data_IF_257201658415
#
_entry.id   IF_257201658415
#
_cell.length_a   1.000
_cell.length_b   1.000
_cell.length_c   1.000
_cell.angle_alpha   90.00
_cell.angle_beta   90.00
_cell.angle_gamma   90.00
#
_symmetry.space_group_name_H-M   'P 1'
#
loop_
_entity.id
_entity.type
_entity.pdbx_description
1 polymer ?
#
# COMPACT_ATOMS: atom_id res chain seq x y z
N UNK A 1 36.52 24.52 -10.35
CA UNK A 1 37.12 23.09 -10.43
C UNK A 1 35.83 22.49 -10.41
N UNK A 2 35.41 22.12 -11.51
CA UNK A 2 33.64 21.89 -11.65
C UNK A 2 33.38 20.44 -11.15
N UNK A 3 32.38 20.34 -10.19
CA UNK A 3 32.24 18.99 -9.53
C UNK A 3 31.57 17.56 -10.54
N UNK A 4 32.68 16.80 -9.86
CA UNK A 4 31.44 15.96 -11.38
C UNK A 4 30.25 15.27 -10.93
N UNK A 5 29.77 16.02 -9.61
CA UNK A 5 27.98 15.77 -9.39
C UNK A 5 27.10 16.55 -10.29
N UNK A 6 28.16 17.97 -10.41
CA UNK A 6 26.74 19.12 -10.76
C UNK A 6 27.22 19.16 -12.35
N UNK A 7 28.74 18.66 -12.99
CA UNK A 7 28.82 18.41 -14.87
C UNK A 7 28.18 17.42 -15.19
N UNK A 8 26.82 17.36 -15.76
CA UNK A 8 26.59 16.70 -16.85
C UNK A 8 26.93 16.17 -18.18
N UNK A 9 28.75 15.62 -17.64
CA UNK A 9 29.30 15.75 -19.14
C UNK A 9 29.41 14.24 -19.45
N UNK A 10 28.45 14.19 -20.64
CA UNK A 10 28.05 12.69 -21.44
C UNK A 10 29.38 11.60 -21.11
N UNK A 11 30.78 12.42 -21.64
CA UNK A 11 31.93 11.68 -21.57
C UNK A 11 32.35 10.82 -20.32
N UNK A 12 31.64 10.80 -19.22
CA UNK A 12 31.82 9.91 -18.00
C UNK A 12 31.00 8.36 -18.56
N UNK A 13 30.23 8.57 -19.38
CA UNK A 13 30.39 7.03 -19.76
C UNK A 13 31.22 6.59 -20.37
N UNK A 14 32.54 6.85 -20.66
CA UNK A 14 34.15 5.49 -20.82
C UNK A 14 34.54 5.36 -19.54
N UNK A 15 34.17 5.24 -18.59
CA UNK A 15 35.04 5.12 -17.86
C UNK A 15 35.20 3.50 -17.27
N UNK A 16 35.79 3.17 -16.71
CA UNK A 16 36.55 1.53 -16.34
C UNK A 16 35.56 0.76 -14.98
N UNK A 17 36.08 -0.41 -14.81
CA UNK A 17 35.27 -0.78 -13.67
C UNK A 17 35.95 -0.22 -11.96
N UNK A 18 34.82 0.09 -11.75
CA UNK A 18 34.21 0.80 -10.40
C UNK A 18 33.86 2.00 -10.32
N UNK A 19 33.60 2.54 -11.70
CA UNK A 19 32.91 4.13 -11.82
C UNK A 19 31.47 4.26 -10.78
N UNK A 20 30.48 3.34 -10.96
CA UNK A 20 29.29 2.93 -10.27
C UNK A 20 29.88 2.63 -8.66
N UNK A 21 30.41 2.60 -8.26
CA UNK A 21 30.58 1.93 -6.86
C UNK A 21 31.57 3.51 -6.25
N UNK A 22 32.06 4.16 -7.44
CA UNK A 22 32.34 5.95 -6.81
C UNK A 22 31.37 6.89 -7.09
N UNK A 23 30.57 6.45 -7.98
CA UNK A 23 29.40 7.36 -7.91
C UNK A 23 28.49 7.19 -6.57
N UNK A 24 28.39 6.15 -6.70
CA UNK A 24 27.43 5.62 -5.70
C UNK A 24 28.46 6.14 -4.01
N UNK A 25 29.51 5.94 -3.70
CA UNK A 25 30.02 6.69 -2.93
C UNK A 25 29.88 8.33 -2.60
N UNK A 26 29.91 9.02 -3.65
CA UNK A 26 29.68 10.37 -3.91
C UNK A 26 28.82 10.95 -3.33
N UNK A 27 27.22 9.87 -4.02
CA UNK A 27 25.97 9.99 -3.75
C UNK A 27 25.27 9.91 -1.72
N UNK A 28 26.50 8.98 -1.77
CA UNK A 28 26.10 8.88 -0.09
C UNK A 28 26.52 10.40 0.39
N UNK A 29 27.63 11.05 0.28
CA UNK A 29 27.92 12.06 0.42
C UNK A 29 27.13 13.13 0.34
N UNK A 30 26.55 13.56 -0.72
CA UNK A 30 25.62 14.29 -1.25
C UNK A 30 24.58 14.15 -0.60
N UNK A 31 23.60 12.87 0.05
CA UNK A 31 22.33 12.51 0.70
C UNK A 31 22.87 13.27 1.94
N UNK A 32 24.05 12.81 2.60
CA UNK A 32 24.64 13.16 4.37
C UNK A 32 24.21 14.79 3.84
N UNK A 33 24.88 15.72 2.73
CA UNK A 33 24.47 17.00 2.57
C UNK A 33 23.09 17.35 2.63
N UNK A 34 22.80 16.83 1.45
CA UNK A 34 21.20 17.48 1.05
C UNK A 34 19.92 17.05 1.73
N UNK A 35 19.70 15.33 2.28
CA UNK A 35 18.55 15.08 2.95
C UNK A 35 18.85 14.56 4.39
N UNK A 36 19.56 14.19 4.87
CA UNK A 36 19.73 13.43 6.38
C UNK A 36 20.56 14.95 7.15
N UNK A 37 21.53 15.43 7.21
CA UNK A 37 21.82 16.07 7.93
C UNK A 37 22.44 17.60 7.14
N UNK A 38 21.09 18.41 6.47
CA UNK A 38 21.05 19.80 5.98
C UNK A 38 21.77 20.75 6.91
N UNK A 39 21.35 21.11 8.18
CA UNK A 39 22.29 22.01 9.15
C UNK A 39 23.33 21.89 9.24
N UNK A 40 24.53 20.46 8.73
CA UNK A 40 26.10 20.90 8.50
C UNK A 40 26.17 20.91 7.63
N UNK A 41 25.58 21.11 6.54
CA UNK A 41 26.15 21.55 4.85
C UNK A 41 25.38 23.12 4.28
N UNK A 42 26.47 23.43 3.79
CA UNK A 42 26.35 24.57 3.08
C UNK A 42 25.10 25.73 3.15
N UNK A 43 24.82 25.87 1.58
CA UNK A 43 23.13 26.90 2.11
C UNK A 43 22.20 26.21 1.02
N UNK A 44 20.96 26.43 1.63
CA UNK A 44 19.86 25.83 0.54
C UNK A 44 19.87 25.67 -0.33
N UNK A 45 20.21 26.61 -1.68
CA UNK A 45 20.32 26.50 -2.89
C UNK A 45 21.84 25.59 -3.05
N UNK A 46 22.57 25.40 -2.30
CA UNK A 46 23.96 23.98 -3.07
C UNK A 46 23.43 22.81 -2.82
N UNK A 47 22.34 22.55 -1.76
CA UNK A 47 21.81 20.79 -0.94
C UNK A 47 20.90 20.76 -2.04
N UNK A 48 20.07 22.17 -2.52
CA UNK A 48 19.04 22.16 -3.47
C UNK A 48 19.47 21.17 -4.94
N UNK A 49 20.33 21.97 -5.56
CA UNK A 49 21.24 21.72 -6.53
C UNK A 49 22.52 20.43 -6.66
N UNK A 50 22.25 20.08 -5.15
CA UNK A 50 22.49 18.74 -4.99
C UNK A 50 22.04 17.39 -5.32
N UNK A 51 20.41 17.96 -4.76
CA UNK A 51 19.82 16.76 -4.74
C UNK A 51 19.04 16.28 -6.18
N UNK A 52 18.84 18.09 -6.60
CA UNK A 52 18.45 17.81 -8.23
C UNK A 52 19.58 17.05 -9.00
N UNK A 53 20.75 16.85 -9.09
CA UNK A 53 21.63 16.26 -9.31
C UNK A 53 21.78 14.94 -9.35
N UNK A 54 21.73 14.17 -7.96
CA UNK A 54 20.89 13.16 -7.79
C UNK A 54 20.46 12.26 -8.22
N UNK A 55 18.57 13.15 -8.49
CA UNK A 55 17.74 12.37 -9.03
C UNK A 55 17.79 12.99 -10.77
N UNK A 56 18.65 13.38 -11.24
CA UNK A 56 18.19 13.57 -12.80
C UNK A 56 19.71 12.71 -12.96
N UNK A 57 20.50 12.00 -12.52
CA UNK A 57 21.67 11.39 -12.84
C UNK A 57 21.13 9.93 -13.78
N UNK A 58 22.22 9.93 -14.52
CA UNK A 58 21.89 9.07 -15.73
C UNK A 58 22.15 7.68 -15.22
N UNK A 59 22.68 7.08 -14.14
CA UNK A 59 22.98 6.00 -13.09
C UNK A 59 21.83 5.81 -12.36
N UNK A 60 20.91 4.65 -12.56
CA UNK A 60 19.60 4.60 -11.93
C UNK A 60 20.08 3.64 -10.58
N UNK A 61 21.20 3.62 -10.25
CA UNK A 61 21.67 2.74 -9.11
C UNK A 61 21.76 4.56 -7.94
N UNK A 62 22.23 5.27 -8.66
CA UNK A 62 22.27 6.87 -7.85
C UNK A 62 21.37 7.26 -7.66
N UNK A 63 20.11 7.74 -8.51
CA UNK A 63 18.68 7.68 -8.23
C UNK A 63 18.09 6.93 -7.43
N UNK A 64 18.00 5.75 -7.38
CA UNK A 64 17.33 4.42 -6.70
C UNK A 64 17.90 5.11 -4.78
N UNK A 65 19.26 5.09 -4.84
CA UNK A 65 20.31 5.38 -3.32
C UNK A 65 19.57 6.53 -2.93
N UNK A 66 19.16 7.60 -3.75
CA UNK A 66 18.78 9.41 -3.71
C UNK A 66 17.42 8.88 -3.09
N UNK A 67 16.30 8.08 -4.08
CA UNK A 67 14.86 7.86 -3.32
C UNK A 67 14.79 7.58 -2.04
N UNK A 68 15.75 6.46 -1.71
CA UNK A 68 15.65 5.79 -0.76
C UNK A 68 16.12 6.63 0.53
N UNK A 69 17.29 7.45 0.26
CA UNK A 69 17.48 8.22 1.04
C UNK A 69 16.23 9.20 1.64
N UNK A 70 15.46 9.99 0.55
CA UNK A 70 14.41 10.71 0.63
C UNK A 70 13.20 9.93 1.72
N UNK A 71 12.96 8.73 0.91
CA UNK A 71 11.76 8.33 1.53
C UNK A 71 12.44 7.67 3.26
N UNK A 72 13.47 7.41 3.42
CA UNK A 72 14.16 7.25 4.85
C UNK A 72 13.82 8.69 5.91
N UNK A 73 14.83 9.75 5.21
CA UNK A 73 14.02 10.76 5.84
C UNK A 73 12.39 11.20 6.06
N UNK A 74 11.74 10.39 5.15
CA UNK A 74 10.09 11.23 5.82
C UNK A 74 9.65 10.20 6.44
N UNK A 75 10.25 8.97 6.06
CA UNK A 75 9.37 8.20 7.46
C UNK A 75 10.28 8.78 9.21
N UNK A 76 11.32 8.59 8.87
CA UNK A 76 12.18 9.64 10.25
C UNK A 76 11.23 10.60 10.89
N UNK A 77 10.60 11.80 9.86
CA UNK A 77 9.70 12.82 10.12
C UNK A 77 8.90 12.62 10.80
N UNK A 78 8.08 11.04 10.02
CA UNK A 78 6.70 10.92 10.46
C UNK A 78 6.51 10.37 12.20
N UNK A 79 7.56 9.92 12.25
CA UNK A 79 7.51 9.46 13.45
C UNK A 79 7.36 10.13 14.81
N UNK A 80 8.70 11.43 14.20
CA UNK A 80 9.20 12.09 15.18
C UNK A 80 7.81 13.16 15.99
N UNK A 81 6.84 12.98 15.38
CA UNK A 81 5.02 13.72 16.08
C UNK A 81 5.34 15.56 15.29
N UNK A 82 5.99 15.71 14.78
CA UNK A 82 6.71 17.06 14.02
C UNK A 82 5.86 17.04 12.85
N UNK A 83 4.63 17.24 12.63
CA UNK A 83 3.56 18.38 12.37
C UNK A 83 3.30 17.70 10.62
N UNK A 84 1.90 17.52 10.11
CA UNK A 84 1.28 17.12 8.67
C UNK A 84 1.96 18.61 8.15
N UNK A 85 2.88 18.99 8.21
CA UNK A 85 4.15 19.91 7.63
C UNK A 85 4.50 19.19 6.23
N UNK A 86 4.30 20.39 4.95
CA UNK A 86 5.60 19.69 4.22
C UNK A 86 6.84 19.92 4.57
N UNK A 87 8.07 19.09 4.26
CA UNK A 87 9.38 18.59 4.50
C UNK A 87 9.81 19.97 4.10
N UNK A 88 10.64 20.97 4.95
CA UNK A 88 11.36 22.29 4.84
C UNK A 88 12.71 22.13 3.91
N UNK A 89 12.98 21.11 3.28
CA UNK A 89 14.27 20.38 2.58
C UNK A 89 13.89 20.35 1.30
N UNK A 90 12.38 19.86 1.14
CA UNK A 90 12.14 19.53 -0.12
C UNK A 90 11.07 20.51 -0.60
N UNK A 91 11.71 21.00 -1.59
CA UNK A 91 10.73 22.55 -2.53
C UNK A 91 10.27 21.78 -3.26
N UNK A 92 9.64 22.59 -3.92
CA UNK A 92 8.49 22.65 -5.13
C UNK A 92 8.54 22.17 -6.76
N UNK A 93 10.52 22.72 -6.58
CA UNK A 93 11.25 21.64 -7.72
C UNK A 93 11.40 20.32 -7.74
N UNK A 94 12.13 20.05 -6.91
CA UNK A 94 12.64 18.63 -6.31
C UNK A 94 11.50 17.42 -6.41
N UNK A 95 9.92 18.12 -6.28
CA UNK A 95 8.60 17.59 -5.65
C UNK A 95 8.19 17.41 -7.34
N UNK A 96 8.14 18.76 -8.18
CA UNK A 96 7.77 18.91 -9.67
C UNK A 96 9.00 18.23 -10.33
N UNK A 97 10.25 17.20 -10.04
CA UNK A 97 11.35 16.34 -10.75
C UNK A 97 10.09 14.69 -10.02
N UNK A 98 9.81 14.90 -8.91
CA UNK A 98 9.74 13.25 -8.53
C UNK A 98 8.15 13.12 -9.49
N UNK A 99 7.12 13.86 -9.68
CA UNK A 99 6.41 14.00 -10.31
C UNK A 99 6.27 13.43 -11.58
N UNK A 100 7.85 13.66 -12.20
CA UNK A 100 8.11 13.91 -13.40
C UNK A 100 8.74 12.33 -13.46
N UNK A 101 9.31 12.09 -12.87
CA UNK A 101 10.17 10.51 -12.67
C UNK A 101 8.61 9.84 -12.48
N UNK A 102 8.02 9.82 -12.14
CA UNK A 102 6.77 8.93 -11.75
C UNK A 102 6.03 8.55 -13.27
N UNK A 103 6.31 9.28 -13.85
CA UNK A 103 5.83 9.31 -15.54
C UNK A 103 6.73 8.93 -16.48
N UNK A 104 7.92 9.32 -16.64
CA UNK A 104 9.46 8.60 -17.41
C UNK A 104 10.25 7.74 -17.21
N UNK A 105 9.89 7.26 -15.60
CA UNK A 105 11.21 6.32 -15.34
C UNK A 105 10.74 4.90 -15.91
N UNK A 106 11.98 4.47 -16.19
CA UNK A 106 11.65 3.46 -16.92
C UNK A 106 12.95 1.91 -16.54
N UNK A 107 13.39 2.61 -14.87
CA UNK A 107 13.83 1.44 -13.92
C UNK A 107 12.95 1.34 -13.46
N UNK A 108 12.27 -0.27 -13.20
CA UNK A 108 11.63 -0.59 -12.09
C UNK A 108 12.10 -0.44 -10.98
N UNK A 109 12.69 -1.00 -10.06
CA UNK A 109 13.23 -0.69 -9.00
C UNK A 109 12.97 1.42 -8.41
N UNK A 110 13.55 2.07 -9.36
CA UNK A 110 13.51 3.26 -9.25
C UNK A 110 12.19 4.21 -9.50
N UNK A 111 11.08 3.49 -10.39
CA UNK A 111 9.93 3.54 -10.41
C UNK A 111 9.25 3.37 -9.21
N UNK A 112 9.26 2.43 -8.73
CA UNK A 112 9.16 1.87 -7.11
C UNK A 112 9.12 2.93 -5.98
N UNK A 113 10.50 2.88 -6.07
CA UNK A 113 10.75 4.15 -4.98
C UNK A 113 10.46 5.53 -5.19
N UNK A 114 10.07 5.80 -6.48
CA UNK A 114 9.57 7.31 -6.72
C UNK A 114 7.99 7.21 -6.00
N UNK A 115 7.43 6.02 -6.88
CA UNK A 115 6.16 6.18 -6.23
C UNK A 115 6.03 6.00 -4.85
N UNK A 116 6.74 5.11 -3.88
CA UNK A 116 6.38 5.24 -2.23
C UNK A 116 6.85 6.39 -1.71
N UNK A 117 8.05 7.55 -1.90
CA UNK A 117 8.16 8.72 -1.98
C UNK A 117 7.10 9.85 -1.99
N UNK A 118 5.95 9.52 -3.72
CA UNK A 118 4.83 10.19 -3.44
C UNK A 118 3.92 10.03 -2.45
N UNK A 119 3.94 8.92 -2.33
CA UNK A 119 2.60 8.29 -1.48
C UNK A 119 2.63 8.84 0.09
N UNK A 120 3.74 8.89 0.95
CA UNK A 120 4.33 9.95 1.37
C UNK A 120 3.75 11.44 1.53
N UNK A 121 4.19 11.76 0.74
CA UNK A 121 4.33 13.21 0.10
C UNK A 121 2.63 13.57 0.13
N UNK A 122 1.93 12.76 -0.49
CA UNK A 122 0.45 13.16 -0.85
C UNK A 122 -0.48 12.57 0.54
N UNK A 123 0.36 12.31 1.57
CA UNK A 123 -0.82 11.76 2.66
C UNK A 123 -0.64 12.88 3.41
N UNK A 124 0.64 13.83 3.28
CA UNK A 124 1.14 15.34 3.66
C UNK A 124 0.37 16.22 2.81
N UNK A 125 -0.27 16.46 1.76
CA UNK A 125 -1.02 17.29 0.52
C UNK A 125 -1.26 16.96 -0.26
N UNK A 126 -1.86 17.92 -1.19
CA UNK A 126 -2.25 17.51 -2.38
C UNK A 126 -0.93 17.73 -3.37
N UNK A 127 -0.30 17.17 -4.21
CA UNK A 127 0.51 16.88 -5.22
C UNK A 127 0.43 17.36 -6.63
N UNK A 128 0.96 18.67 -6.93
CA UNK A 128 0.95 19.77 -8.61
C UNK A 128 1.51 18.40 -9.07
N UNK A 129 1.09 17.32 -10.33
CA UNK A 129 1.56 16.43 -10.93
C UNK A 129 1.80 17.42 -12.22
N UNK A 130 3.41 16.99 -12.31
CA UNK A 130 3.92 17.49 -13.56
C UNK A 130 4.82 16.32 -14.42
N UNK A 131 4.36 16.52 -15.93
CA UNK A 131 5.04 16.07 -16.97
C UNK A 131 5.57 17.17 -17.97
N UNK A 132 7.40 17.51 -17.56
CA UNK A 132 7.92 18.70 -18.03
C UNK A 132 7.27 19.55 -17.73
N UNK A 133 6.52 20.28 -18.93
CA UNK A 133 5.80 21.87 -18.80
C UNK A 133 4.51 21.47 -18.51
N UNK A 134 4.36 20.44 -18.55
CA UNK A 134 2.54 20.20 -19.01
C UNK A 134 2.23 20.03 -17.33
N UNK A 135 1.20 20.93 -16.58
CA UNK A 135 0.36 19.89 -15.33
C UNK A 135 -0.67 18.97 -15.75
N UNK A 136 -0.59 18.01 -15.02
CA UNK A 136 -1.32 16.70 -15.23
C UNK A 136 -2.61 16.91 -14.24
N UNK A 137 -3.98 16.36 -14.68
CA UNK A 137 -4.95 16.28 -14.26
C UNK A 137 -4.96 14.91 -13.27
N UNK A 138 -5.61 15.17 -12.05
CA UNK A 138 -5.67 13.86 -11.36
C UNK A 138 -6.41 12.42 -12.18
N UNK A 139 -7.20 12.64 -13.31
CA UNK A 139 -7.79 11.46 -13.66
C UNK A 139 -6.30 11.13 -14.49
N UNK A 140 -5.84 11.79 -15.08
CA UNK A 140 -4.47 11.77 -15.76
C UNK A 140 -3.46 10.67 -15.34
N UNK A 141 -3.43 11.22 -14.01
CA UNK A 141 -2.43 10.61 -13.06
C UNK A 141 -3.29 9.02 -12.89
N UNK A 142 -4.37 8.91 -12.29
CA UNK A 142 -4.98 8.02 -11.71
C UNK A 142 -5.17 6.39 -12.97
N UNK A 143 -5.44 7.24 -14.05
CA UNK A 143 -5.01 6.10 -15.26
C UNK A 143 -4.06 5.67 -15.46
N UNK A 144 -2.50 6.46 -15.40
CA UNK A 144 -1.16 5.93 -15.62
C UNK A 144 -0.87 4.99 -14.24
N UNK A 145 -1.28 5.28 -12.99
CA UNK A 145 -1.11 4.52 -12.01
C UNK A 145 -1.77 3.62 -12.02
N UNK A 146 -3.13 2.93 -12.44
CA UNK A 146 -4.00 2.10 -12.50
C UNK A 146 -3.22 1.33 -13.95
N UNK A 147 -2.52 1.78 -14.80
CA UNK A 147 -2.54 1.02 -16.03
C UNK A 147 -1.12 0.35 -15.27
N UNK A 148 -0.17 1.09 -14.88
CA UNK A 148 1.09 0.70 -14.57
C UNK A 148 0.83 -0.82 -13.15
N UNK A 149 0.09 -0.79 -12.46
CA UNK A 149 0.02 -1.39 -11.29
C UNK A 149 -0.23 -2.53 -11.77
N UNK A 150 -1.79 -2.56 -13.54
CA UNK A 150 -2.02 -3.79 -14.59
C UNK A 150 -0.93 -4.40 -14.95
N UNK A 151 0.18 -3.50 -15.42
CA UNK A 151 1.08 -3.61 -15.99
C UNK A 151 2.45 -4.91 -15.14
N UNK A 152 2.16 -4.42 -13.86
CA UNK A 152 3.60 -5.02 -13.41
C UNK A 152 2.86 -6.03 -12.11
N UNK A 153 2.06 -6.59 -12.10
CA UNK A 153 1.06 -7.10 -11.09
C UNK A 153 2.39 -8.35 -10.38
N UNK A 154 3.51 -8.28 -10.67
CA UNK A 154 4.17 -9.23 -10.18
C UNK A 154 5.25 -8.37 -9.60
N UNK A 155 5.61 -7.77 -9.65
CA UNK A 155 6.39 -6.66 -8.75
C UNK A 155 5.22 -6.28 -7.59
N UNK A 156 6.01 -6.64 -6.30
CA UNK A 156 5.52 -6.33 -4.93
C UNK A 156 5.49 -5.07 -4.93
N UNK A 157 6.76 -4.42 -4.96
CA UNK A 157 7.00 -3.59 -4.34
C UNK A 157 6.39 -1.85 -5.42
N UNK A 158 6.43 -2.33 -6.96
CA UNK A 158 5.87 -1.35 -7.68
C UNK A 158 4.38 -1.77 -7.83
N UNK A 159 3.96 -2.42 -7.43
CA UNK A 159 2.70 -3.00 -7.34
C UNK A 159 1.71 -2.05 -6.18
N UNK A 160 2.47 -2.18 -5.24
CA UNK A 160 2.13 -2.16 -3.82
C UNK A 160 1.82 -0.29 -3.96
N UNK A 161 3.39 0.46 -4.18
CA UNK A 161 3.23 1.95 -4.08
C UNK A 161 2.55 2.33 -5.08
N UNK A 162 2.31 2.16 -6.41
CA UNK A 162 1.35 2.16 -7.44
C UNK A 162 -0.55 2.22 -7.15
N UNK A 163 -0.50 1.41 -6.58
CA UNK A 163 -1.79 0.67 -6.11
C UNK A 163 -2.34 1.59 -4.69
N UNK A 164 -1.32 1.81 -3.63
CA UNK A 164 -1.36 2.76 -2.42
C UNK A 164 -1.46 4.10 -3.01
N UNK A 165 -1.06 4.90 -4.17
CA UNK A 165 -0.76 6.19 -4.59
C UNK A 165 -2.10 6.37 -5.29
N UNK A 166 -2.36 5.50 -5.74
CA UNK A 166 -3.89 5.50 -6.83
C UNK A 166 -5.01 5.19 -5.89
N UNK A 167 -5.15 5.04 -4.37
CA UNK A 167 -6.04 4.37 -3.56
C UNK A 167 -6.02 6.05 -2.91
N UNK A 168 -5.29 6.40 -2.43
CA UNK A 168 -4.68 8.19 -2.16
C UNK A 168 -5.99 8.98 -2.68
N UNK A 169 -5.43 9.09 -4.27
CA UNK A 169 -6.09 10.37 -5.22
C UNK A 169 -7.23 9.49 -5.42
N UNK A 170 -7.97 8.45 -5.37
CA UNK A 170 -9.50 7.64 -5.29
C UNK A 170 -10.09 8.13 -3.97
N UNK A 171 -9.51 8.43 -2.92
CA UNK A 171 -10.14 9.32 -1.79
C UNK A 171 -10.29 10.96 -2.10
N UNK A 172 -9.52 11.25 -2.52
CA UNK A 172 -9.53 12.98 -3.28
C UNK A 172 -10.41 13.24 -3.69
N UNK A 173 -10.12 12.59 -5.28
CA UNK A 173 -11.71 12.57 -6.38
C UNK A 173 -12.95 11.79 -5.29
N UNK A 174 -12.96 11.05 -4.33
CA UNK A 174 -14.64 10.97 -4.35
C UNK A 174 -14.58 12.38 -3.41
N UNK A 175 -13.70 12.90 -2.64
CA UNK A 175 -14.13 13.93 -1.34
C UNK A 175 -14.24 15.44 -2.32
N UNK A 176 -14.09 14.72 -3.98
CA UNK A 176 -14.27 16.67 -4.36
C UNK A 176 -15.63 16.51 -5.17
N UNK A 177 -16.47 17.47 -5.45
CA UNK A 177 -17.94 17.68 -5.64
C UNK A 177 -18.14 17.02 -7.08
N UNK A 178 -17.27 17.07 -8.13
CA UNK A 178 -16.96 16.37 -9.33
C UNK A 178 -17.61 14.97 -9.79
N UNK A 179 -18.81 15.07 -9.84
CA UNK A 179 -19.76 14.01 -10.64
C UNK A 179 -19.34 14.10 -11.81
N UNK A 180 -18.20 13.61 -12.18
CA UNK A 180 -17.94 13.50 -13.93
C UNK A 180 -18.01 11.52 -14.00
N UNK A 181 -19.23 11.25 -14.73
CA UNK A 181 -19.59 10.01 -15.18
C UNK A 181 -17.91 8.83 -15.60
N UNK A 182 -16.95 9.73 -16.22
CA UNK A 182 -15.65 9.08 -16.51
C UNK A 182 -14.66 9.17 -15.19
N UNK A 183 -14.92 9.33 -14.33
CA UNK A 183 -14.11 9.02 -12.72
C UNK A 183 -14.41 7.77 -12.46
N UNK A 184 -16.42 7.29 -12.46
CA UNK A 184 -16.97 6.41 -12.62
C UNK A 184 -16.21 4.87 -12.82
N UNK A 185 -16.23 5.09 -14.11
CA UNK A 185 -15.29 4.24 -14.70
C UNK A 185 -13.82 3.45 -13.77
N UNK A 186 -13.06 4.72 -13.83
CA UNK A 186 -11.76 4.63 -13.18
C UNK A 186 -11.83 4.21 -11.32
N UNK A 187 -12.60 4.51 -10.89
CA UNK A 187 -13.20 3.95 -9.32
C UNK A 187 -13.65 2.42 -9.30
N UNK A 188 -14.11 2.00 -10.54
CA UNK A 188 -14.69 0.40 -10.81
C UNK A 188 -13.61 -0.03 -11.26
N UNK A 189 -12.37 0.37 -12.14
CA UNK A 189 -11.34 -0.07 -12.37
C UNK A 189 -10.51 -0.73 -10.96
N UNK A 190 -9.98 0.78 -10.35
CA UNK A 190 -9.63 0.44 -8.98
C UNK A 190 -9.77 -0.63 -7.89
N UNK A 191 -11.29 -0.39 -7.79
CA UNK A 191 -11.63 -1.08 -6.91
C UNK A 191 -11.75 -3.02 -7.34
N UNK A 192 -11.60 -3.15 -8.65
CA UNK A 192 -11.42 -4.41 -9.50
C UNK A 192 -10.15 -4.59 -8.89
N UNK A 193 -8.70 -4.15 -9.57
CA UNK A 193 -7.59 -4.36 -9.36
C UNK A 193 -7.16 -4.29 -7.65
N UNK A 194 -8.12 -3.75 -7.06
CA UNK A 194 -7.91 -3.91 -5.30
C UNK A 194 -8.60 -5.54 -4.75
N UNK A 195 -9.64 -5.73 -5.45
CA UNK A 195 -10.11 -6.96 -5.03
C UNK A 195 -9.49 -7.98 -5.35
N UNK A 196 -8.42 -7.83 -7.01
CA UNK A 196 -7.61 -8.71 -7.24
C UNK A 196 -6.74 -9.65 -6.52
N UNK A 197 -5.93 -8.36 -5.78
CA UNK A 197 -5.39 -8.22 -4.93
C UNK A 197 -5.23 -9.17 -3.37
N UNK A 198 -6.46 -9.41 -3.47
CA UNK A 198 -7.05 -9.93 -1.70
C UNK A 198 -7.03 -11.46 -1.81
N UNK A 199 -6.91 -12.12 -3.15
CA UNK A 199 -6.40 -13.54 -3.09
C UNK A 199 -5.73 -14.74 -2.44
N UNK A 200 -5.60 -15.78 -1.83
CA UNK A 200 -5.05 -16.33 -1.17
C UNK A 200 -3.31 -16.44 -1.35
N UNK A 201 -3.24 -16.86 -2.79
CA UNK A 201 -2.00 -17.14 -3.62
C UNK A 201 -1.12 -16.00 -3.62
N UNK A 202 -1.53 -14.37 -3.47
CA UNK A 202 -0.89 -13.25 -3.06
C UNK A 202 -0.22 -13.01 -2.22
N UNK A 203 1.30 -12.78 -2.22
CA UNK A 203 2.28 -12.37 -1.38
C UNK A 203 1.58 -11.73 -0.05
N UNK A 204 2.03 -11.98 1.15
CA UNK A 204 1.77 -11.35 2.30
C UNK A 204 1.68 -9.82 2.15
N UNK A 205 2.92 -9.71 1.20
CA UNK A 205 2.92 -8.14 1.26
C UNK A 205 2.32 -7.18 1.00
N UNK A 206 1.54 -7.86 -0.42
CA UNK A 206 0.53 -7.46 -0.95
C UNK A 206 -0.75 -7.42 0.21
N UNK A 207 -0.99 -8.72 0.23
CA UNK A 207 -2.30 -8.92 1.40
C UNK A 207 -2.09 -7.68 2.08
N UNK A 208 -1.16 -7.37 2.79
CA UNK A 208 -1.26 -6.10 4.06
C UNK A 208 -1.59 -4.92 3.20
N UNK A 209 -0.77 -4.56 2.39
CA UNK A 209 -0.68 -3.29 1.46
C UNK A 209 -2.80 -2.81 1.23
N UNK A 210 -3.30 -4.24 0.42
CA UNK A 210 -4.27 -3.85 0.05
C UNK A 210 -5.21 -3.59 1.74
N UNK A 211 -4.89 -4.57 2.44
CA UNK A 211 -5.96 -4.40 3.78
C UNK A 211 -5.57 -3.11 3.90
N UNK A 212 -4.49 -2.26 4.32
CA UNK A 212 -4.65 -1.11 4.43
C UNK A 212 -5.58 0.21 3.63
N UNK A 213 -5.14 -0.39 2.54
CA UNK A 213 -6.02 0.22 0.91
C UNK A 213 -7.16 0.53 1.70
N UNK A 214 -7.35 -0.79 2.36
CA UNK A 214 -9.14 -1.04 2.00
C UNK A 214 -9.36 -0.31 3.36
N UNK A 215 -8.84 -0.48 4.51
CA UNK A 215 -8.97 0.44 5.68
C UNK A 215 -9.25 1.67 5.27
N UNK A 216 -8.14 2.45 4.97
CA UNK A 216 -7.89 4.10 4.22
C UNK A 216 -9.29 4.43 3.67
N UNK A 217 -9.71 3.67 2.83
CA UNK A 217 -11.25 4.06 1.76
C UNK A 217 -12.28 3.39 2.20
N UNK A 218 -12.46 2.77 3.49
CA UNK A 218 -13.52 2.69 4.34
C UNK A 218 -14.37 3.45 4.42
N UNK A 219 -14.58 4.47 4.88
CA UNK A 219 -15.03 5.90 5.32
C UNK A 219 -15.59 6.90 3.93
N UNK A 220 -14.73 6.42 2.98
CA UNK A 220 -15.08 7.52 1.66
C UNK A 220 -15.59 6.53 0.93
N UNK A 221 -15.69 5.60 0.34
CA UNK A 221 -16.16 4.34 -0.49
C UNK A 221 -17.14 3.11 0.32
N UNK A 222 -16.65 2.49 0.67
CA UNK A 222 -17.26 1.23 1.70
C UNK A 222 -18.50 1.47 2.53
N UNK A 223 -18.51 2.76 3.39
CA UNK A 223 -19.58 3.11 4.47
C UNK A 223 -20.25 4.22 3.67
N UNK A 224 -20.20 4.68 2.74
CA UNK A 224 -20.04 6.42 1.85
C UNK A 224 -21.77 5.62 1.76
N UNK A 225 -22.69 6.92 2.47
CA UNK A 225 -24.20 6.42 1.72
C UNK A 225 -24.46 6.81 0.47
N UNK A 226 -23.53 7.63 -0.47
CA UNK A 226 -23.70 7.80 -1.57
C UNK A 226 -23.32 6.49 -2.74
N UNK A 227 -22.44 5.73 -2.32
CA UNK A 227 -21.93 4.52 -2.32
C UNK A 227 -21.05 4.92 -4.49
N UNK A 228 -20.11 5.67 -4.39
CA UNK A 228 -19.28 6.00 -5.26
C UNK A 228 -18.84 5.29 -6.28
N UNK A 229 -18.75 3.91 -6.29
CA UNK A 229 -18.53 2.74 -6.45
C UNK A 229 -19.53 2.34 -7.38
N UNK A 230 -21.12 2.18 -6.66
CA UNK A 230 -21.56 1.79 -6.95
C UNK A 230 -22.38 0.48 -6.48
N UNK A 231 -23.25 0.14 -6.29
CA UNK A 231 -23.39 -0.96 -5.13
C UNK A 231 -22.21 -2.50 -5.54
N UNK A 232 -22.70 -2.77 -6.64
CA UNK A 232 -21.54 -4.02 -6.90
C UNK A 232 -20.36 -4.14 -6.76
N UNK A 233 -19.60 -2.75 -6.78
CA UNK A 233 -18.42 -2.95 -6.35
C UNK A 233 -18.18 -2.52 -5.06
N UNK A 234 -18.87 -1.30 -4.60
CA UNK A 234 -18.79 -1.46 -3.03
C UNK A 234 -19.06 -3.10 -2.57
N UNK A 235 -20.12 -3.59 -2.81
CA UNK A 235 -20.22 -5.03 -2.31
C UNK A 235 -18.77 -5.89 -2.34
N UNK A 236 -18.40 -5.59 -3.66
CA UNK A 236 -17.17 -6.55 -3.91
C UNK A 236 -15.72 -6.34 -3.20
N UNK A 237 -15.96 -5.16 -2.82
CA UNK A 237 -14.23 -4.58 -1.86
C UNK A 237 -14.93 -4.85 -0.02
N UNK A 238 -15.96 -4.99 0.25
CA UNK A 238 -16.58 -5.52 1.94
C UNK A 238 -15.96 -7.10 1.54
N UNK A 239 -16.48 -7.87 0.70
CA UNK A 239 -16.25 -9.34 0.68
C UNK A 239 -14.58 -9.77 0.74
N UNK A 240 -13.60 -8.89 0.09
CA UNK A 240 -12.32 -8.84 -0.57
C UNK A 240 -12.19 -8.10 1.11
N UNK A 241 -12.15 -7.52 2.15
CA UNK A 241 -12.38 -6.80 3.44
C UNK A 241 -12.06 -8.57 4.35
N UNK A 242 -13.92 -8.92 4.12
CA UNK A 242 -13.87 -10.13 4.49
C UNK A 242 -12.68 -11.23 4.53
N UNK A 243 -12.59 -11.41 3.04
CA UNK A 243 -11.24 -12.56 2.83
C UNK A 243 -10.31 -12.43 3.57
N UNK A 244 -10.02 -10.88 3.91
CA UNK A 244 -8.58 -10.36 4.39
C UNK A 244 -8.37 -11.34 5.55
N UNK A 245 -9.92 -10.51 6.34
CA UNK A 245 -10.20 -10.36 7.95
C UNK A 245 -10.02 -12.56 8.39
N UNK A 246 -10.29 -13.25 7.45
CA UNK A 246 -9.87 -14.56 7.42
C UNK A 246 -8.57 -15.35 7.04
N UNK A 247 -7.62 -14.52 6.58
CA UNK A 247 -6.02 -15.06 5.99
C UNK A 247 -5.67 -15.63 6.67
N UNK A 248 -4.46 -16.62 6.52
CA UNK A 248 -4.00 -17.38 7.37
C UNK A 248 -2.99 -16.64 8.15
N UNK A 249 -2.29 -15.24 7.78
CA UNK A 249 -1.14 -15.25 8.48
C UNK A 249 -1.78 -13.55 9.05
N UNK A 250 -1.24 -13.98 10.36
CA UNK A 250 -1.69 -12.54 11.62
C UNK A 250 -1.44 -11.51 11.12
N UNK A 251 -0.59 -10.60 10.67
CA UNK A 251 -0.44 -9.56 10.47
C UNK A 251 -1.55 -8.97 9.76
N UNK A 252 -1.80 -9.55 9.00
CA UNK A 252 -2.92 -9.47 7.46
C UNK A 252 -4.51 -9.33 7.78
N UNK A 253 -4.60 -9.90 8.76
CA UNK A 253 -5.74 -10.07 9.47
C UNK A 253 -6.05 -9.11 10.70
N UNK A 254 -4.60 -8.72 11.27
CA UNK A 254 -4.74 -7.35 12.76
C UNK A 254 -4.50 -6.16 11.28
N UNK A 255 -4.15 -6.42 10.34
CA UNK A 255 -4.39 -5.18 9.50
C UNK A 255 -5.70 -4.96 9.01
N UNK A 256 -6.05 -6.03 8.67
CA UNK A 256 -7.91 -5.79 8.31
C UNK A 256 -8.65 -5.14 9.01
N UNK A 257 -8.74 -5.63 10.25
CA UNK A 257 -9.08 -5.48 11.25
C UNK A 257 -9.39 -3.80 11.67
N UNK A 258 -8.46 -2.89 11.46
CA UNK A 258 -8.59 -1.63 11.69
C UNK A 258 -9.17 -0.78 11.01
N UNK A 259 -9.82 -1.82 10.29
CA UNK A 259 -11.53 -0.94 9.29
C UNK A 259 -12.22 -0.80 10.49
N UNK A 260 -12.51 -1.32 11.70
CA UNK A 260 -13.70 -1.14 12.88
C UNK A 260 -12.74 0.46 13.41
N UNK A 261 -12.03 0.99 13.29
CA UNK A 261 -12.06 2.20 14.18
C UNK A 261 -12.64 2.74 12.94
N UNK A 262 -12.93 3.08 11.49
CA UNK A 262 -13.44 3.93 10.91
C UNK A 262 -14.28 3.25 10.55
N UNK A 263 -15.37 2.61 11.20
CA UNK A 263 -16.91 2.80 10.62
C UNK A 263 -17.74 3.70 11.91
N UNK A 264 -18.26 4.73 10.78
CA UNK A 264 -18.97 5.50 11.49
C UNK A 264 -20.03 5.07 12.89
N UNK A 265 -19.67 6.11 13.92
CA UNK A 265 -20.44 6.07 14.66
C UNK A 265 -21.59 5.71 14.90
N UNK A 266 -22.49 6.40 13.98
CA UNK A 266 -24.06 6.36 13.64
C UNK A 266 -24.36 5.11 13.18
N UNK A 267 -23.15 4.56 12.88
CA UNK A 267 -23.85 2.36 12.36
C UNK A 267 -23.52 1.64 13.68
N UNK A 268 -22.71 1.79 14.24
CA UNK A 268 -22.63 1.12 15.76
C UNK A 268 -23.39 1.60 16.80
N UNK A 269 -23.67 2.83 17.38
CA UNK A 269 -24.67 3.20 17.86
C UNK A 269 -26.20 2.57 17.58
N UNK A 270 -26.31 2.29 16.21
CA UNK A 270 -27.52 1.52 16.43
C UNK A 270 -27.78 0.04 16.42
N UNK A 271 -26.89 -0.46 16.43
CA UNK A 271 -26.48 -2.17 16.46
C UNK A 271 -26.80 -2.30 18.39
N UNK A 272 -26.20 -1.04 18.75
CA UNK A 272 -25.91 -0.98 20.33
C UNK A 272 -27.06 -0.74 21.09
N UNK A 273 -28.30 0.07 20.53
CA UNK A 273 -29.42 0.28 20.42
C UNK A 273 -30.25 -0.61 20.72
N UNK A 274 -29.86 -1.66 19.60
CA UNK A 274 -30.86 -2.93 18.93
C UNK A 274 -30.68 -4.30 20.17
N UNK A 275 -29.54 -3.53 20.95
CA UNK A 275 -29.09 -4.87 21.89
C UNK A 275 -29.68 -4.87 23.46
N UNK A 276 -29.86 -3.24 23.34
CA UNK A 276 -30.54 -2.83 24.55
C UNK A 276 -32.37 -3.14 24.91
N UNK A 277 -33.19 -3.06 23.01
CA UNK A 277 -34.67 -2.83 23.34
C UNK A 277 -34.81 -5.06 23.22
N UNK A 278 -33.56 -5.18 22.73
CA UNK A 278 -33.75 -6.99 22.96
C UNK A 278 -33.64 -7.39 24.36
N UNK A 279 -33.01 -6.48 25.17
CA UNK A 279 -33.21 -6.82 26.80
C UNK A 279 -34.40 -6.41 27.43
N UNK A 280 -34.99 -5.22 27.00
CA UNK A 280 -36.20 -4.46 27.49
C UNK A 280 -37.49 -5.06 27.28
N UNK A 281 -37.81 -5.88 26.41
CA UNK A 281 -38.83 -7.30 25.82
C UNK A 281 -38.95 -8.35 26.65
N UNK A 282 -37.66 -8.41 27.44
CA UNK A 282 -37.73 -9.46 28.08
C UNK A 282 -38.19 -9.92 29.75
N UNK A 283 -38.30 -8.69 30.25
CA UNK A 283 -39.02 -8.49 31.54
C UNK A 283 -39.83 -8.19 31.74
N UNK A 284 -41.13 -8.01 30.69
CA UNK A 284 -42.38 -8.57 30.76
C UNK A 284 -43.06 -9.52 30.92
N UNK A 285 -42.64 -10.83 30.95
CA UNK A 285 -43.14 -12.25 30.85
C UNK A 285 -42.51 -13.19 31.48
N UNK A 286 -42.57 -13.06 32.68
CA UNK A 286 -42.59 -14.27 33.96
C UNK A 286 -43.54 -14.52 34.24
N UNK A 287 -44.39 -15.39 34.46
CA UNK A 287 -45.26 -16.38 35.08
C UNK A 287 -44.96 -17.53 34.65
N UNK A 288 -44.55 -18.29 35.38
CA UNK A 288 -44.63 -20.08 35.15
C UNK A 288 -44.44 -20.45 33.65
N UNK A 289 -42.98 -21.31 33.37
CA UNK A 289 -42.66 -23.06 33.09
C UNK A 289 -42.01 -23.42 32.34
N UNK A 290 -41.16 -24.03 33.02
CA UNK A 290 -40.17 -24.69 32.76
C UNK A 290 -38.57 -24.15 31.79
N UNK A 291 -37.60 -24.21 32.59
CA UNK A 291 -36.24 -24.24 31.59
C UNK A 291 -35.93 -25.39 31.46
N UNK A 292 -35.09 -26.12 30.17
CA UNK A 292 -33.77 -25.20 29.69
C UNK A 292 -33.46 -25.37 28.36
N UNK A 293 -33.18 -24.34 27.45
CA UNK A 293 -32.10 -24.45 26.55
C UNK A 293 -31.25 -23.83 26.68
N UNK A 294 -30.06 -24.30 27.25
CA UNK A 294 -28.60 -23.52 26.42
C UNK A 294 -28.60 -22.84 25.26
N UNK A 295 -28.54 -21.76 25.13
CA UNK A 295 -27.74 -21.00 23.86
C UNK A 295 -26.45 -21.40 24.11
N UNK A 296 -25.77 -22.51 23.25
CA UNK A 296 -24.15 -22.47 23.03
C UNK A 296 -23.69 -21.09 21.96
N UNK A 297 -22.85 -20.92 22.56
CA UNK A 297 -21.62 -20.29 21.64
C UNK A 297 -20.83 -21.49 20.48
N UNK A 298 -20.99 -20.85 19.69
CA UNK A 298 -20.25 -21.83 18.70
C UNK A 298 -19.05 -21.23 18.49
N UNK A 299 -18.50 -21.79 20.14
CA UNK A 299 -16.86 -22.25 19.49
C UNK A 299 -16.08 -22.73 18.31
N UNK A 300 -15.80 -22.28 17.33
CA UNK A 300 -15.44 -22.66 15.90
C UNK A 300 -13.63 -23.27 16.20
N UNK A 301 -13.84 -24.43 17.19
CA UNK A 301 -12.04 -25.09 17.36
C UNK A 301 -11.64 -26.14 16.47
N UNK A 302 -11.11 -25.30 15.07
CA UNK A 302 -10.55 -26.44 14.46
C UNK A 302 -9.98 -27.84 14.59
N UNK A 303 -10.82 -28.74 13.86
CA UNK A 303 -10.22 -30.44 14.62
C UNK A 303 -8.58 -30.34 14.24
N UNK A 304 -7.80 -30.72 15.09
CA UNK A 304 -6.52 -31.13 14.79
C UNK A 304 -6.53 -32.28 13.81
N UNK A 305 -5.09 -32.69 13.13
CA UNK A 305 -5.11 -33.62 12.18
C UNK A 305 -5.06 -35.03 12.56
N UNK A 306 -5.72 -36.31 12.25
CA UNK A 306 -5.82 -37.51 12.92
C UNK A 306 -4.68 -38.04 12.45
N UNK A 307 -3.71 -38.27 13.55
CA UNK A 307 -2.97 -39.51 13.53
C UNK A 307 -3.59 -40.73 13.16
N UNK A 308 -3.26 -41.28 12.29
CA UNK A 308 -3.09 -42.71 12.14
C UNK A 308 -2.42 -43.92 13.07
N UNK A 309 -3.14 -44.67 13.95
CA UNK A 309 -2.27 -45.30 14.64
C UNK A 309 -2.28 -46.90 13.78
N UNK A 310 -0.57 -46.73 13.88
CA UNK A 310 0.22 -47.68 13.40
C UNK A 310 -0.14 -49.40 14.30
N UNK A 311 -0.86 -50.54 13.63
CA UNK A 311 -0.69 -51.80 13.62
C UNK A 311 0.58 -52.36 13.16
N UNK A 312 1.50 -52.33 13.74
CA UNK A 312 2.55 -53.49 13.26
C UNK A 312 2.89 -54.69 13.89
N UNK A 313 2.84 -55.57 13.40
CA UNK A 313 2.90 -57.14 13.70
C UNK A 313 1.70 -57.71 14.48
N UNK A 314 1.46 -58.42 13.15
CA UNK A 314 1.41 -60.26 13.56
C UNK A 314 2.08 -60.95 12.09
N UNK A 315 3.58 -61.23 12.33
CA UNK A 315 4.15 -61.79 11.61
C UNK A 315 3.31 -62.75 11.63
N UNK A 316 4.20 -64.06 10.48
CA UNK A 316 4.18 -65.02 10.28
C UNK A 316 2.69 -66.06 10.05
N UNK A 317 2.48 -66.10 8.31
CA UNK A 317 2.91 -67.58 7.58
C UNK A 317 2.72 -66.96 6.18
N UNK A 318 3.34 -68.31 5.59
CA UNK A 318 3.52 -68.79 3.96
C UNK A 318 3.64 -67.53 2.67
N UNK A 319 4.90 -67.18 2.30
CA UNK A 319 6.18 -68.18 1.41
C UNK A 319 5.24 -68.08 0.42
N UNK A 320 6.39 -67.78 -0.82
CA UNK A 320 6.67 -68.09 -2.19
C UNK A 320 5.22 -68.24 -2.93
N UNK A 321 5.91 -67.39 -4.24
CA UNK A 321 6.08 -67.14 -5.52
C UNK A 321 5.52 -68.08 -5.90
N UNK A 322 5.39 -68.89 -7.62
CA UNK A 322 4.54 -67.53 -8.52
C UNK A 322 4.23 -68.65 -9.76
N UNK A 323 3.34 -67.84 -10.70
CA UNK A 323 2.82 -68.17 -11.74
C UNK A 323 1.88 -67.74 -12.64
N UNK A 324 2.04 -67.01 -14.29
CA UNK A 324 1.56 -67.22 -15.47
C UNK A 324 0.05 -67.15 -15.61
N UNK A 325 -0.77 -66.58 -15.71
CA UNK A 325 -1.25 -66.53 -17.67
C UNK A 325 -1.17 -65.33 -18.39
#
# INVERSE_FOLDING_TARGET
MASELITSDPSLALLGPGTTQYLLSLAQVGLSACVRFPDRWGGFEQRKQLLDSLLRSPQYEVRELALEGILRKLHEEEEEEEIQRSPLWLDETAVSDLTNMAVHETHQQCLAKVLQVLCVLNSRGELSWKNGAKTLSQKEVLMHLLTLAQNFTHSVDLLSAALTLASQLVVELVSSDHQDPAVVAYLVQWGALVCSCCGEEQPVEVKLMVAKVLVTCSSSLMTNPHLPLGFPATVSLWRSLFTLLQDEDQDVRDSASDFTSRVPAHLLSKASQKLHEGTDTLTAAQTHKQLPARIRLVSYTFPAPLQTPTLYESLHHRMLSPNMT
#
